data_IF_960079002920
#
_entry.id   IF_960079002920
#
_cell.length_a   1.000
_cell.length_b   1.000
_cell.length_c   1.000
_cell.angle_alpha   90.00
_cell.angle_beta   90.00
_cell.angle_gamma   90.00
#
_symmetry.space_group_name_H-M   'P 1'
#
loop_
_entity.id
_entity.type
_entity.pdbx_description
1 polymer ?
#
# COMPACT_ATOMS: atom_id res chain seq x y z
N UNK A 1 15.90 -39.32 51.68
CA UNK A 1 14.88 -37.81 51.03
C UNK A 1 15.86 -36.84 50.53
N UNK A 2 15.78 -36.94 49.50
CA UNK A 2 16.48 -35.80 48.97
C UNK A 2 15.37 -34.47 48.58
N UNK A 3 15.41 -33.33 49.01
CA UNK A 3 14.86 -31.91 48.78
C UNK A 3 15.18 -31.61 47.43
N UNK A 4 14.83 -31.42 46.40
CA UNK A 4 15.09 -30.67 45.36
C UNK A 4 14.45 -29.11 45.57
N UNK A 5 15.40 -28.17 45.82
CA UNK A 5 15.03 -26.84 45.87
C UNK A 5 15.56 -26.06 43.85
N UNK A 6 14.15 -26.01 43.58
CA UNK A 6 14.40 -25.49 41.92
C UNK A 6 14.08 -23.91 42.50
N UNK A 7 15.88 -23.34 41.67
CA UNK A 7 15.54 -21.99 41.69
C UNK A 7 15.25 -21.58 40.51
N UNK A 8 13.66 -20.77 40.97
CA UNK A 8 13.53 -19.45 39.71
C UNK A 8 14.21 -18.52 39.43
N UNK A 9 15.26 -19.14 38.32
CA UNK A 9 15.90 -17.60 37.63
C UNK A 9 14.94 -16.30 37.19
N UNK A 10 14.58 -15.36 37.93
CA UNK A 10 13.90 -14.76 37.21
C UNK A 10 14.42 -13.47 36.09
N UNK A 11 14.15 -13.83 34.57
CA UNK A 11 14.03 -13.68 33.95
C UNK A 11 13.97 -11.55 33.90
N UNK A 12 15.05 -10.83 34.86
CA UNK A 12 14.71 -9.37 34.54
C UNK A 12 14.65 -8.93 33.19
N UNK A 13 13.28 -8.52 32.63
CA UNK A 13 12.89 -8.01 31.32
C UNK A 13 13.46 -6.82 31.05
N UNK A 14 14.41 -7.01 29.50
CA UNK A 14 14.89 -5.05 29.41
C UNK A 14 14.08 -4.33 29.07
N UNK A 15 13.36 -4.07 29.48
CA UNK A 15 12.52 -2.81 29.39
C UNK A 15 13.06 -1.37 29.46
N UNK A 16 14.59 -1.13 30.14
CA UNK A 16 15.22 -0.31 30.82
C UNK A 16 15.64 0.81 29.15
N UNK A 17 16.19 -0.16 28.82
CA UNK A 17 17.08 -0.22 27.28
C UNK A 17 16.03 1.04 26.06
N UNK A 18 14.65 0.54 25.75
CA UNK A 18 14.08 1.35 25.22
C UNK A 18 13.64 2.30 25.46
N UNK A 19 13.35 2.39 26.86
CA UNK A 19 12.78 3.80 27.39
C UNK A 19 13.73 4.96 27.05
N UNK A 20 15.32 4.51 27.68
CA UNK A 20 16.27 5.20 27.53
C UNK A 20 16.23 6.26 26.10
N UNK A 21 16.33 5.31 24.92
CA UNK A 21 16.43 5.88 23.86
C UNK A 21 14.81 6.86 23.10
N UNK A 22 14.09 6.40 23.85
CA UNK A 22 12.54 7.50 23.39
C UNK A 22 13.36 8.55 24.30
N UNK A 23 13.59 8.68 25.29
CA UNK A 23 13.72 9.83 25.89
C UNK A 23 14.78 11.18 25.55
N UNK A 24 15.94 10.33 24.95
CA UNK A 24 17.05 10.99 24.11
C UNK A 24 16.53 11.34 22.98
N UNK A 25 15.81 10.70 21.97
CA UNK A 25 15.33 11.36 21.01
C UNK A 25 14.46 12.45 21.36
N UNK A 26 13.47 12.68 22.34
CA UNK A 26 12.58 13.51 22.62
C UNK A 26 13.60 15.07 23.22
N UNK A 27 14.88 14.95 23.71
CA UNK A 27 15.31 15.87 24.32
C UNK A 27 16.43 16.29 22.97
N UNK A 28 16.30 15.87 21.46
CA UNK A 28 17.34 16.48 20.72
C UNK A 28 16.28 17.32 19.50
N UNK A 29 14.65 16.96 19.91
CA UNK A 29 13.67 17.64 19.10
C UNK A 29 13.15 19.36 20.04
N UNK A 30 13.87 19.07 21.14
CA UNK A 30 13.61 20.76 21.79
C UNK A 30 14.88 21.76 22.06
N UNK A 31 15.57 21.48 21.09
CA UNK A 31 16.83 21.87 21.25
C UNK A 31 17.38 22.95 19.88
N UNK A 32 16.43 23.43 18.98
CA UNK A 32 16.58 24.25 18.08
C UNK A 32 15.66 25.42 18.14
N UNK A 33 16.89 26.34 18.29
CA UNK A 33 15.89 27.64 18.10
C UNK A 33 15.27 28.32 17.08
N UNK A 34 14.21 28.62 17.23
CA UNK A 34 13.83 29.58 15.68
C UNK A 34 14.42 30.89 16.04
N UNK A 35 15.39 31.23 14.85
CA UNK A 35 15.22 32.57 13.80
C UNK A 35 14.41 33.00 12.96
N UNK A 36 13.96 33.93 13.20
CA UNK A 36 13.02 35.20 12.42
C UNK A 36 13.13 35.21 11.21
N UNK A 37 12.22 35.25 10.28
CA UNK A 37 12.29 36.29 8.87
C UNK A 37 12.56 37.64 8.81
N UNK A 38 12.65 38.08 7.94
CA UNK A 38 11.91 39.45 7.27
C UNK A 38 11.79 39.06 5.73
N UNK A 39 10.73 38.86 5.35
CA UNK A 39 9.51 40.19 4.47
C UNK A 39 10.67 40.67 3.32
N UNK A 40 9.89 40.47 1.89
CA UNK A 40 10.02 41.28 0.67
C UNK A 40 10.74 41.22 -0.48
N UNK A 41 10.01 41.11 -1.67
CA UNK A 41 10.15 41.85 -3.07
C UNK A 41 9.34 41.01 -3.80
N UNK A 42 8.01 41.69 -4.43
CA UNK A 42 7.39 41.82 -5.35
C UNK A 42 7.88 41.13 -6.95
N UNK A 43 7.11 40.17 -7.62
CA UNK A 43 6.43 40.50 -8.91
C UNK A 43 7.63 40.21 -10.16
N UNK A 44 7.26 39.55 -11.27
CA UNK A 44 6.35 39.81 -11.89
C UNK A 44 5.72 38.31 -12.12
N UNK A 45 3.93 38.33 -12.82
CA UNK A 45 3.69 37.14 -13.22
C UNK A 45 4.10 36.56 -14.40
N UNK A 46 4.28 35.55 -15.11
CA UNK A 46 4.48 34.96 -16.13
C UNK A 46 3.17 34.51 -16.69
N UNK A 47 2.50 34.67 -17.20
CA UNK A 47 0.98 33.64 -17.36
C UNK A 47 2.01 32.71 -18.58
N UNK A 48 2.23 31.25 -18.17
CA UNK A 48 2.15 30.34 -19.47
C UNK A 48 0.67 29.60 -18.79
N UNK A 49 0.17 29.03 -19.82
CA UNK A 49 -0.80 28.56 -20.01
C UNK A 49 -0.73 27.57 -19.78
N UNK A 50 -1.44 26.70 -18.50
CA UNK A 50 -1.89 26.18 -17.89
C UNK A 50 -2.72 25.48 -18.58
N UNK A 51 -1.94 23.78 -19.38
CA UNK A 51 -3.08 23.25 -19.81
C UNK A 51 -3.51 22.18 -19.01
N UNK A 52 -4.71 22.25 -18.76
CA UNK A 52 -5.59 22.13 -17.82
C UNK A 52 -5.94 20.37 -18.46
N UNK A 53 -5.13 19.93 -18.12
CA UNK A 53 -4.92 18.14 -18.47
C UNK A 53 -6.63 18.14 -17.20
N UNK A 54 -7.39 17.63 -18.55
CA UNK A 54 -8.53 17.09 -18.17
C UNK A 54 -8.40 15.85 -17.03
N UNK A 55 -8.43 15.72 -16.00
CA UNK A 55 -8.23 14.99 -15.12
C UNK A 55 -10.16 13.56 -15.54
N UNK A 56 -9.18 12.85 -16.47
CA UNK A 56 -10.46 12.16 -16.85
C UNK A 56 -11.34 11.32 -15.04
N UNK A 57 -12.09 11.99 -14.27
CA UNK A 57 -12.42 11.08 -13.22
C UNK A 57 -12.84 9.71 -13.49
N UNK A 58 -12.41 8.80 -12.47
CA UNK A 58 -12.27 7.45 -12.99
C UNK A 58 -13.88 7.22 -12.68
N UNK A 59 -14.51 6.29 -13.23
CA UNK A 59 -16.28 6.11 -12.98
C UNK A 59 -16.51 5.82 -12.27
N UNK A 60 -17.71 6.13 -11.42
CA UNK A 60 -18.32 5.99 -9.82
C UNK A 60 -18.23 4.61 -9.54
N UNK A 61 -17.46 4.42 -8.18
CA UNK A 61 -16.88 3.25 -7.78
C UNK A 61 -15.77 2.45 -7.77
N UNK A 62 -14.48 3.22 -8.34
CA UNK A 62 -13.56 2.95 -8.99
C UNK A 62 -12.39 3.86 -8.41
N UNK A 63 -11.20 3.25 -7.94
CA UNK A 63 -10.54 4.01 -7.28
C UNK A 63 -9.13 4.25 -8.62
N UNK A 64 -9.25 5.01 -9.00
CA UNK A 64 -7.89 5.99 -9.87
C UNK A 64 -6.57 5.94 -9.10
N UNK A 65 -5.86 5.16 -9.56
CA UNK A 65 -4.42 5.19 -9.01
C UNK A 65 -3.23 4.85 -10.29
N UNK A 66 -2.56 5.97 -10.14
CA UNK A 66 -1.27 5.40 -11.48
C UNK A 66 -0.29 4.10 -10.37
N UNK A 67 -0.22 3.16 -11.38
CA UNK A 67 0.89 2.07 -10.20
C UNK A 67 1.70 1.65 -11.65
N UNK A 68 2.52 0.78 -11.14
CA UNK A 68 3.70 0.24 -12.05
C UNK A 68 3.54 -0.92 -12.10
N UNK A 69 3.58 -2.22 -13.19
CA UNK A 69 3.93 -3.60 -12.54
C UNK A 69 5.00 -3.95 -12.58
N UNK A 70 5.21 -4.68 -11.46
CA UNK A 70 6.16 -4.99 -10.73
C UNK A 70 6.57 -6.38 -10.86
N UNK A 71 5.44 -7.22 -11.32
CA UNK A 71 5.89 -9.11 -11.13
C UNK A 71 4.74 -9.52 -11.58
N UNK A 72 4.57 -10.38 -12.95
CA UNK A 72 3.81 -11.18 -13.72
C UNK A 72 2.85 -10.73 -13.92
N UNK A 73 3.25 -9.83 -15.23
CA UNK A 73 2.62 -9.19 -16.11
C UNK A 73 3.20 -7.98 -16.96
N UNK A 74 3.31 -7.95 -18.37
CA UNK A 74 4.31 -6.51 -18.81
C UNK A 74 3.43 -5.25 -18.61
N UNK A 75 1.85 -5.35 -18.60
CA UNK A 75 1.24 -4.62 -18.71
C UNK A 75 0.09 -4.23 -17.87
N UNK A 76 -0.69 -3.44 -17.65
CA UNK A 76 -2.03 -2.99 -17.02
C UNK A 76 -2.71 -2.64 -18.27
N UNK A 77 -4.43 -2.99 -18.43
CA UNK A 77 -5.10 -2.71 -19.37
C UNK A 77 -6.37 -1.45 -17.92
N UNK A 78 -7.06 -0.99 -18.53
CA UNK A 78 -8.06 -0.20 -18.24
C UNK A 78 -8.46 0.02 -16.90
N UNK A 79 -9.10 -1.50 -16.71
CA UNK A 79 -9.88 -1.72 -15.30
C UNK A 79 -9.04 -2.97 -15.33
N UNK A 80 -8.64 -3.09 -13.70
CA UNK A 80 -8.13 -4.18 -13.21
C UNK A 80 -8.93 -4.57 -11.89
N UNK A 81 -8.69 -5.85 -11.51
CA UNK A 81 -9.16 -6.10 -10.24
C UNK A 81 -8.38 -6.52 -9.24
N UNK A 82 -8.65 -5.77 -7.96
CA UNK A 82 -7.09 -6.13 -7.00
C UNK A 82 -8.06 -6.24 -5.86
N UNK A 83 -7.00 -7.55 -5.53
CA UNK A 83 -7.60 -8.41 -4.32
C UNK A 83 -7.08 -8.20 -2.72
N UNK A 84 -5.68 -7.62 -2.95
CA UNK A 84 -5.16 -6.83 -1.87
C UNK A 84 -3.98 -5.57 -1.78
N UNK A 85 -4.02 -5.24 -0.58
CA UNK A 85 -2.65 -4.25 -0.61
C UNK A 85 -2.07 -4.48 0.59
N UNK A 86 -0.26 -4.69 0.20
CA UNK A 86 0.69 -4.71 0.86
C UNK A 86 1.53 -3.89 1.12
N UNK A 87 2.33 -3.95 2.40
CA UNK A 87 3.47 -2.67 2.47
C UNK A 87 4.63 -3.74 2.34
N UNK A 88 4.74 -4.84 2.21
CA UNK A 88 6.00 -5.45 1.83
C UNK A 88 5.81 -6.42 0.34
N UNK A 89 6.52 -6.03 -0.16
CA UNK A 89 6.86 -6.80 -1.42
C UNK A 89 6.46 -8.49 -1.48
N UNK A 90 7.67 -9.15 -0.72
CA UNK A 90 7.66 -9.84 0.02
C UNK A 90 5.96 -11.21 -0.08
N UNK A 91 5.15 -10.34 0.84
CA UNK A 91 4.07 -10.60 1.03
C UNK A 91 2.76 -10.64 -0.02
N UNK A 92 2.81 -9.69 -0.87
CA UNK A 92 2.38 -9.10 -2.52
C UNK A 92 2.98 -10.71 -3.46
N UNK A 93 4.27 -11.13 -3.37
CA UNK A 93 4.21 -11.95 -4.12
C UNK A 93 3.99 -13.44 -3.39
N UNK A 94 3.73 -13.67 -2.25
CA UNK A 94 3.03 -15.15 -2.00
C UNK A 94 1.65 -15.10 -2.28
N UNK A 95 1.67 -14.51 -1.89
CA UNK A 95 -0.22 -13.99 -2.77
C UNK A 95 -0.35 -13.93 -4.00
N UNK A 96 0.13 -13.20 -5.01
CA UNK A 96 0.62 -13.58 -5.90
C UNK A 96 0.25 -14.95 -6.28
N UNK A 97 1.90 -15.47 -5.97
CA UNK A 97 1.69 -17.17 -6.65
C UNK A 97 0.91 -17.98 -5.85
N UNK A 98 0.21 -17.83 -5.10
CA UNK A 98 -0.84 -18.20 -4.60
C UNK A 98 -2.21 -18.12 -5.72
N UNK A 99 -2.44 -17.67 -5.90
CA UNK A 99 -3.73 -17.12 -6.98
C UNK A 99 -3.35 -17.39 -8.52
N UNK A 100 -1.81 -17.71 -8.65
CA UNK A 100 -1.42 -18.13 -9.90
C UNK A 100 -1.72 -19.56 -9.85
N UNK A 101 -1.51 -20.43 -8.75
CA UNK A 101 -1.66 -21.83 -8.58
C UNK A 101 -3.17 -22.18 -8.53
N UNK A 102 -4.21 -20.88 -8.00
CA UNK A 102 -5.60 -21.24 -8.45
C UNK A 102 -6.09 -20.68 -10.04
N UNK A 103 -5.44 -20.85 -10.61
CA UNK A 103 -5.55 -20.36 -12.36
C UNK A 103 -5.64 -18.70 -12.71
N UNK A 104 -5.60 -17.95 -11.44
CA UNK A 104 -5.70 -16.07 -12.04
C UNK A 104 -4.87 -16.08 -12.46
N UNK A 105 -4.56 -15.15 -13.60
CA UNK A 105 -3.73 -14.16 -13.75
C UNK A 105 -3.34 -13.17 -12.85
N UNK A 106 -2.68 -13.71 -11.98
CA UNK A 106 -2.02 -13.01 -10.88
C UNK A 106 -1.06 -11.54 -11.36
N UNK A 107 -1.01 -10.13 -11.10
CA UNK A 107 0.60 -10.01 -11.09
C UNK A 107 0.55 -8.89 -9.69
N UNK A 108 2.03 -8.48 -9.65
CA UNK A 108 2.19 -7.74 -8.44
C UNK A 108 2.33 -5.99 -9.10
N UNK A 109 1.30 -4.99 -8.62
CA UNK A 109 1.57 -3.71 -9.18
C UNK A 109 2.26 -2.84 -7.91
N UNK A 110 2.95 -1.80 -8.15
CA UNK A 110 3.28 -0.71 -6.86
C UNK A 110 2.28 0.49 -7.24
N UNK A 111 1.85 1.17 -5.98
CA UNK A 111 1.80 2.58 -6.32
C UNK A 111 2.66 3.57 -5.70
N UNK A 112 3.72 3.93 -5.92
CA UNK A 112 4.46 5.03 -5.35
C UNK A 112 4.01 6.01 -4.64
N UNK A 113 2.66 6.68 -4.49
CA UNK A 113 1.99 7.54 -3.89
C UNK A 113 2.09 7.39 -2.42
N UNK A 114 1.41 5.75 -2.54
CA UNK A 114 1.04 5.16 -1.44
C UNK A 114 2.29 4.55 -0.48
N UNK A 115 3.03 4.19 -1.35
CA UNK A 115 4.38 3.27 -0.82
C UNK A 115 3.66 2.07 -0.52
N UNK A 116 2.46 0.93 -1.75
CA UNK A 116 2.08 -0.05 -1.14
C UNK A 116 1.86 -0.90 -2.86
N UNK A 117 2.44 -1.96 -2.30
CA UNK A 117 2.38 -3.74 -3.36
C UNK A 117 0.60 -3.88 -3.54
N UNK A 118 -0.21 -3.60 -4.53
CA UNK A 118 -1.10 -4.31 -5.11
C UNK A 118 -1.29 -5.42 -5.48
N UNK A 119 -1.99 -6.41 -5.80
CA UNK A 119 -2.40 -7.65 -6.11
C UNK A 119 -3.31 -7.61 -6.99
N UNK A 120 -3.08 -7.57 -8.04
CA UNK A 120 -4.11 -7.33 -9.33
C UNK A 120 -4.42 -9.15 -9.76
N UNK A 121 -5.07 -9.75 -9.67
CA UNK A 121 -6.34 -11.03 -10.23
C UNK A 121 -6.60 -10.90 -11.99
N UNK A 122 -6.93 -9.62 -12.51
CA UNK A 122 -7.22 -9.65 -13.56
C UNK A 122 -6.95 -8.45 -14.06
N UNK A 123 -7.15 -7.76 -15.44
CA UNK A 123 -6.88 -6.64 -16.13
C UNK A 123 -8.17 -6.67 -17.51
N UNK A 124 -8.31 -5.65 -17.84
CA UNK A 124 -9.48 -5.84 -19.05
C UNK A 124 -9.73 -4.42 -19.34
N UNK A 125 -10.02 -4.88 -20.82
CA UNK A 125 -10.32 -3.00 -21.30
C UNK A 125 -11.89 -2.79 -20.84
N UNK A 126 -12.99 -3.65 -20.71
CA UNK A 126 -14.16 -3.10 -20.48
C UNK A 126 -14.40 -3.12 -18.98
N UNK A 127 -15.01 -2.60 -18.19
CA UNK A 127 -15.80 -2.58 -16.89
C UNK A 127 -16.12 -4.07 -16.55
N UNK A 128 -17.18 -4.30 -17.37
CA UNK A 128 -17.85 -5.04 -17.15
C UNK A 128 -17.39 -6.30 -16.49
N UNK A 129 -16.28 -7.12 -17.61
CA UNK A 129 -15.61 -7.83 -17.51
C UNK A 129 -14.58 -8.27 -16.03
N UNK A 130 -14.26 -6.31 -15.48
CA UNK A 130 -13.88 -6.92 -14.37
C UNK A 130 -14.84 -6.68 -13.28
N UNK A 131 -15.81 -6.19 -13.34
CA UNK A 131 -17.07 -6.77 -12.57
C UNK A 131 -17.09 -7.84 -11.79
N UNK A 132 -17.72 -8.42 -13.22
CA UNK A 132 -17.69 -10.32 -13.43
C UNK A 132 -16.70 -10.83 -12.63
N UNK A 133 -15.67 -10.36 -13.10
CA UNK A 133 -14.42 -11.31 -12.08
C UNK A 133 -14.00 -10.87 -10.67
N UNK A 134 -14.23 -9.64 -10.45
CA UNK A 134 -14.25 -9.38 -8.81
C UNK A 134 -15.32 -10.08 -8.25
N UNK A 135 -16.72 -10.18 -8.53
CA UNK A 135 -17.85 -10.56 -8.14
C UNK A 135 -17.89 -11.99 -7.96
N UNK A 136 -16.85 -13.07 -9.09
CA UNK A 136 -17.08 -14.39 -9.18
C UNK A 136 -15.90 -14.44 -7.98
N UNK A 137 -14.77 -13.49 -8.09
CA UNK A 137 -13.64 -13.89 -7.04
C UNK A 137 -14.22 -14.10 -5.46
N UNK A 138 -15.07 -12.70 -5.08
CA UNK A 138 -15.59 -12.60 -3.84
C UNK A 138 -16.62 -13.87 -3.90
N UNK A 139 -17.05 -14.38 -4.33
CA UNK A 139 -18.01 -15.60 -4.10
C UNK A 139 -17.30 -17.03 -3.96
N UNK A 140 -16.17 -17.13 -4.57
CA UNK A 140 -14.89 -18.22 -4.53
C UNK A 140 -14.53 -18.31 -3.28
N UNK A 141 -13.99 -17.14 -2.71
CA UNK A 141 -13.74 -16.89 -0.97
C UNK A 141 -14.47 -16.13 -0.36
N UNK A 142 -15.75 -17.26 0.27
CA UNK A 142 -16.44 -16.20 0.84
C UNK A 142 -15.94 -16.03 2.89
N UNK A 143 -14.46 -16.87 3.14
CA UNK A 143 -14.23 -16.67 4.35
C UNK A 143 -12.74 -16.23 4.63
N UNK A 144 -12.62 -15.28 3.16
CA UNK A 144 -11.53 -14.51 3.33
C UNK A 144 -11.70 -13.15 3.43
N UNK A 145 -11.56 -12.85 4.40
CA UNK A 145 -12.23 -11.34 4.62
C UNK A 145 -11.09 -9.90 4.18
N UNK A 146 -10.16 -10.45 3.39
CA UNK A 146 -9.34 -9.54 2.71
C UNK A 146 -9.66 -9.84 0.93
N UNK A 147 -10.38 -10.91 0.77
CA UNK A 147 -10.52 -11.22 -0.63
C UNK A 147 -11.93 -10.34 -0.63
N UNK A 148 -13.09 -10.34 0.43
CA UNK A 148 -13.95 -10.09 0.26
C UNK A 148 -14.30 -8.14 -0.11
N UNK A 149 -12.84 -7.42 0.47
CA UNK A 149 -12.86 -6.16 0.00
C UNK A 149 -12.04 -5.67 -1.38
N UNK A 150 -12.01 -6.88 -2.50
CA UNK A 150 -11.70 -6.43 -3.28
C UNK A 150 -12.67 -5.38 -4.38
N UNK A 151 -11.75 -4.43 -5.27
CA UNK A 151 -12.05 -3.44 -5.78
C UNK A 151 -11.37 -3.42 -7.11
N UNK A 152 -12.20 -2.55 -8.00
CA UNK A 152 -11.60 -1.85 -9.22
C UNK A 152 -10.72 -0.93 -9.13
N UNK A 153 -9.20 -1.02 -9.89
CA UNK A 153 -9.02 -0.26 -10.24
C UNK A 153 -9.05 0.50 -11.84
N UNK A 154 -8.53 1.33 -11.58
CA UNK A 154 -8.85 2.33 -13.19
C UNK A 154 -7.51 2.98 -13.22
N UNK A 155 -6.54 2.31 -14.11
CA UNK A 155 -5.23 2.61 -14.30
C UNK A 155 -5.15 3.99 -15.02
N UNK A 156 -4.19 4.55 -14.90
CA UNK A 156 -4.28 5.89 -15.64
C UNK A 156 -2.70 5.61 -15.78
N UNK A 157 -2.38 5.84 -17.18
CA UNK A 157 -1.00 5.65 -17.96
C UNK A 157 -0.50 6.91 -17.89
#
# INVERSE_FOLDING_TARGET
MYKRQLAFSSCKSSESAYKKAYEKAKQQELAEPQTTAPAEEVAPVVTAPVEVKVVESAPAGMRQEKVTVVSGGTSLKTFSVVCGAYSVKANAEGVKQALVNEGYTAMVVYNAERNLYRVVIGTFDDRASAENLRDSFKAKHPSNDDFQKAWLLYSVN
#
